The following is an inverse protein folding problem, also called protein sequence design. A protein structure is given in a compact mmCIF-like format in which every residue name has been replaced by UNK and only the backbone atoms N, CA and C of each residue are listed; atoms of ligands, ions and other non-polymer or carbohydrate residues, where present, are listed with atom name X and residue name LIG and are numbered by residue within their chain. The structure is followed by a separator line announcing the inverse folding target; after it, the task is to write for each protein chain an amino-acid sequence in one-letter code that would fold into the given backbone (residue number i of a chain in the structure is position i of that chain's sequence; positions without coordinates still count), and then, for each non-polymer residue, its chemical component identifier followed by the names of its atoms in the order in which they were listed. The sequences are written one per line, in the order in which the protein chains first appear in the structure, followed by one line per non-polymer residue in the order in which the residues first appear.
data_IF_915094317235
#
_entry.id   IF_915094317235
#
_cell.length_a   1.000
_cell.length_b   1.000
_cell.length_c   1.000
_cell.angle_alpha   90.00
_cell.angle_beta   90.00
_cell.angle_gamma   90.00
#
_symmetry.space_group_name_H-M   'P 1'
#
loop_
_entity.id
_entity.type
_entity.pdbx_description
1 polymer ?
#
# COMPACT_ATOMS: atom_id res chain seq x y z
N UNK A 1 -85.39 29.94 12.63
CA UNK A 1 -85.17 28.14 11.87
C UNK A 1 -83.77 28.76 11.13
N UNK A 2 -82.76 29.10 11.95
CA UNK A 2 -81.26 29.29 11.33
C UNK A 2 -79.89 28.27 11.85
N UNK A 3 -79.61 27.54 11.08
CA UNK A 3 -78.46 26.73 11.80
C UNK A 3 -77.08 27.33 11.88
N UNK A 4 -76.18 27.13 12.55
CA UNK A 4 -75.25 27.65 12.02
C UNK A 4 -74.10 26.95 11.54
N UNK A 5 -73.06 26.72 10.97
CA UNK A 5 -71.91 25.66 10.42
C UNK A 5 -71.17 25.56 11.34
N UNK A 6 -71.03 24.74 11.52
CA UNK A 6 -69.44 24.41 12.17
C UNK A 6 -68.39 24.36 11.07
N UNK A 7 -67.63 24.78 11.68
CA UNK A 7 -66.37 24.92 11.14
C UNK A 7 -65.69 23.86 11.21
N UNK A 8 -65.04 22.43 10.54
CA UNK A 8 -64.14 21.59 10.44
C UNK A 8 -62.65 21.91 10.81
N UNK A 9 -61.89 22.43 11.48
CA UNK A 9 -60.65 22.83 11.11
C UNK A 9 -59.71 21.11 11.12
N UNK A 10 -59.57 21.04 10.15
CA UNK A 10 -58.43 19.61 10.28
C UNK A 10 -57.12 20.43 10.28
N UNK A 11 -56.16 19.58 11.56
CA UNK A 11 -55.07 20.38 12.28
C UNK A 11 -54.34 19.04 11.73
N UNK A 12 -53.07 19.30 10.57
CA UNK A 12 -52.58 18.30 10.55
C UNK A 12 -51.33 18.62 11.30
N UNK A 13 -51.48 17.34 12.02
CA UNK A 13 -49.73 17.01 12.76
C UNK A 13 -48.90 16.47 11.92
N UNK A 14 -48.07 17.53 11.07
CA UNK A 14 -46.68 16.95 10.74
C UNK A 14 -45.99 16.50 11.92
N UNK A 15 -45.40 14.65 11.17
CA UNK A 15 -44.55 14.25 12.56
C UNK A 15 -42.67 14.92 12.30
N UNK A 16 -42.33 15.97 13.08
CA UNK A 16 -41.64 16.34 12.96
C UNK A 16 -40.47 15.05 12.83
N UNK A 17 -40.13 14.80 11.79
CA UNK A 17 -38.78 13.71 11.52
C UNK A 17 -37.83 14.21 12.29
N UNK A 18 -37.67 14.08 13.48
CA UNK A 18 -36.11 14.02 13.94
C UNK A 18 -35.02 13.33 12.99
N UNK A 19 -34.06 13.73 12.20
CA UNK A 19 -33.35 13.28 11.78
C UNK A 19 -32.18 13.00 12.56
N UNK A 20 -32.48 11.11 12.65
CA UNK A 20 -31.68 10.69 13.53
C UNK A 20 -30.38 10.16 12.28
N UNK A 21 -29.29 11.71 12.76
CA UNK A 21 -28.22 11.25 12.10
C UNK A 21 -28.14 9.95 12.61
N UNK A 22 -27.76 9.34 11.77
CA UNK A 22 -26.95 7.91 11.77
C UNK A 22 -25.56 8.15 11.97
N UNK A 23 -25.23 8.19 12.78
CA UNK A 23 -23.64 8.69 13.21
C UNK A 23 -23.50 7.29 12.73
N UNK A 24 -22.49 7.09 11.56
CA UNK A 24 -21.60 5.86 10.89
C UNK A 24 -20.75 5.16 11.94
N UNK A 25 -20.75 4.67 12.45
CA UNK A 25 -20.05 4.21 13.28
C UNK A 25 -18.85 3.97 12.51
N UNK A 26 -17.95 4.43 13.32
CA UNK A 26 -16.34 4.14 12.79
C UNK A 26 -15.86 2.63 11.75
N UNK A 27 -15.43 2.83 10.46
CA UNK A 27 -15.28 2.00 9.64
C UNK A 27 -15.07 0.96 10.62
N UNK A 28 -15.67 -0.35 10.26
CA UNK A 28 -14.99 -1.62 10.89
C UNK A 28 -13.72 -2.24 10.83
N UNK A 29 -13.40 -1.48 9.52
CA UNK A 29 -11.38 -1.78 8.90
C UNK A 29 -11.36 -0.43 8.10
N UNK A 30 -9.91 -0.28 7.64
CA UNK A 30 -9.14 0.71 6.92
C UNK A 30 -10.05 0.61 5.65
N UNK A 31 -10.86 2.10 5.56
CA UNK A 31 -11.32 2.41 4.13
C UNK A 31 -10.44 2.40 3.42
N UNK A 32 -11.01 2.16 2.04
CA UNK A 32 -10.36 1.91 0.49
C UNK A 32 -10.31 3.38 0.19
N UNK A 33 -9.03 3.27 -0.27
CA UNK A 33 -8.17 4.39 -0.91
C UNK A 33 -8.24 3.85 -2.56
N UNK A 34 -8.55 5.13 -2.82
CA UNK A 34 -8.23 4.87 -4.94
C UNK A 34 -7.03 5.13 -5.03
N UNK A 35 -6.38 3.66 -6.21
CA UNK A 35 -4.56 3.97 -6.48
C UNK A 35 -4.36 5.74 -6.59
N UNK A 36 -3.30 5.83 -6.36
CA UNK A 36 -2.33 7.19 -6.26
C UNK A 36 -1.14 7.13 -6.34
N UNK A 37 -0.39 8.30 -7.28
CA UNK A 37 0.57 8.07 -7.21
C UNK A 37 1.73 8.87 -6.10
N UNK A 38 2.42 8.15 -5.58
CA UNK A 38 3.19 8.34 -4.25
C UNK A 38 4.62 9.11 -5.40
N UNK A 39 4.99 9.91 -5.01
CA UNK A 39 6.27 10.33 -5.56
C UNK A 39 7.19 11.60 -4.71
N UNK A 40 8.55 11.37 -4.95
CA UNK A 40 8.93 12.73 -3.99
C UNK A 40 10.87 12.50 -4.02
N UNK A 41 11.51 13.24 -3.70
CA UNK A 41 13.33 13.36 -3.47
C UNK A 41 13.59 12.32 -2.54
N UNK A 42 14.91 11.74 -2.32
CA UNK A 42 15.43 11.79 -1.07
C UNK A 42 17.03 12.04 -1.79
N UNK A 43 17.53 12.35 -0.62
CA UNK A 43 19.24 13.13 -0.73
C UNK A 43 19.70 12.06 0.39
N UNK A 44 20.95 12.00 0.10
CA UNK A 44 22.28 11.56 1.06
C UNK A 44 23.66 12.03 0.65
N UNK A 45 23.97 13.56 1.01
CA UNK A 45 25.17 13.80 -0.10
C UNK A 45 26.21 12.56 -0.39
N UNK A 46 27.03 12.43 -1.31
CA UNK A 46 26.81 12.99 -2.52
C UNK A 46 25.56 12.65 -3.63
N UNK A 47 24.44 11.73 -2.84
CA UNK A 47 23.42 10.94 -3.74
C UNK A 47 22.55 11.78 -3.55
N UNK A 48 21.59 11.48 -4.70
CA UNK A 48 19.91 11.96 -4.38
C UNK A 48 19.14 10.80 -5.80
N UNK A 49 17.93 10.78 -5.48
CA UNK A 49 17.16 9.44 -5.97
C UNK A 49 15.80 10.38 -6.24
N UNK A 50 14.93 10.42 -7.49
CA UNK A 50 13.64 10.19 -7.02
C UNK A 50 12.74 8.94 -6.66
N UNK A 51 11.75 8.96 -5.71
CA UNK A 51 11.12 7.65 -5.84
C UNK A 51 9.66 7.85 -6.80
N UNK A 52 8.97 6.59 -7.38
CA UNK A 52 7.43 7.43 -7.87
C UNK A 52 6.99 5.82 -7.78
N UNK A 53 6.24 5.63 -7.58
CA UNK A 53 4.88 4.31 -7.71
C UNK A 53 3.49 4.39 -7.35
N UNK A 54 2.91 3.81 -8.01
CA UNK A 54 1.07 3.83 -7.66
C UNK A 54 0.92 3.01 -6.48
N UNK A 55 -0.04 3.94 -5.99
CA UNK A 55 0.04 2.92 -4.39
C UNK A 55 -2.04 2.78 -4.26
N UNK A 56 -2.61 2.25 -3.57
CA UNK A 56 -4.29 1.69 -3.50
C UNK A 56 -4.02 1.06 -2.55
N UNK A 57 -5.54 1.40 -1.89
CA UNK A 57 -5.91 0.61 -0.54
C UNK A 57 -7.46 0.02 -1.11
N UNK A 58 -7.71 -1.46 -1.18
CA UNK A 58 -8.79 -2.16 -1.67
C UNK A 58 -8.89 -3.29 -1.16
N UNK A 59 -10.11 -3.82 -0.93
CA UNK A 59 -10.91 -5.41 -0.59
C UNK A 59 -9.71 -5.84 0.73
N UNK A 60 -9.62 -4.87 1.19
CA UNK A 60 -8.64 -4.98 2.57
C UNK A 60 -6.70 -5.63 1.93
N UNK A 61 -6.77 -5.19 0.45
CA UNK A 61 -5.07 -5.04 0.49
C UNK A 61 -4.37 -3.84 -0.03
N UNK A 62 -3.59 -3.65 0.41
CA UNK A 62 -2.29 -2.85 0.06
C UNK A 62 -1.14 -2.96 -0.96
N UNK A 63 -2.28 -2.49 -2.38
CA UNK A 63 -1.18 -2.68 -3.33
C UNK A 63 -1.12 -2.03 -4.11
N UNK A 64 0.71 -2.20 -4.43
CA UNK A 64 2.07 -0.94 -4.82
C UNK A 64 2.45 -1.08 -5.85
N UNK A 65 2.26 -0.76 -6.76
CA UNK A 65 2.26 -1.18 -8.16
C UNK A 65 3.84 -0.35 -9.10
N UNK A 66 4.94 -0.82 -9.77
CA UNK A 66 6.30 -0.27 -9.79
C UNK A 66 6.46 -0.06 -11.30
N UNK A 67 6.37 0.75 -11.93
CA UNK A 67 6.21 0.29 -13.87
C UNK A 67 7.82 1.18 -14.36
N UNK A 68 8.30 -0.11 -14.41
CA UNK A 68 9.87 0.75 -15.25
C UNK A 68 9.85 0.53 -16.94
N UNK A 69 9.96 1.56 -17.17
CA UNK A 69 10.63 1.18 -19.01
C UNK A 69 12.65 1.38 -18.76
N UNK A 70 12.47 -0.26 -19.78
CA UNK A 70 13.50 -0.80 -19.66
C UNK A 70 13.97 0.16 -21.36
N UNK A 71 15.45 0.34 -21.17
CA UNK A 71 15.50 0.93 -22.31
C UNK A 71 17.46 0.89 -22.77
N UNK A 72 18.09 1.12 -23.78
CA UNK A 72 19.12 0.35 -23.93
C UNK A 72 19.81 -0.69 -24.33
N UNK A 73 20.05 -1.86 -24.14
CA UNK A 73 20.48 -3.29 -24.61
C UNK A 73 18.91 -4.09 -24.03
N UNK A 74 18.31 -4.84 -24.69
CA UNK A 74 17.37 -5.50 -24.25
C UNK A 74 17.78 -6.89 -23.82
N UNK A 75 17.43 -7.05 -22.65
CA UNK A 75 17.82 -8.25 -21.77
C UNK A 75 17.27 -9.55 -21.97
N UNK A 76 15.85 -9.60 -22.41
CA UNK A 76 15.29 -10.91 -23.29
C UNK A 76 14.53 -10.77 -21.89
N UNK A 77 13.29 -12.17 -22.08
CA UNK A 77 12.22 -12.20 -21.00
C UNK A 77 13.00 -13.41 -20.03
N UNK A 78 13.69 -13.70 -20.35
CA UNK A 78 14.67 -14.79 -18.88
C UNK A 78 15.26 -14.19 -18.06
N UNK A 79 16.10 -13.07 -18.65
CA UNK A 79 16.63 -12.01 -17.24
C UNK A 79 15.69 -10.94 -16.93
N UNK A 80 14.63 -10.71 -17.73
CA UNK A 80 13.65 -10.17 -16.83
C UNK A 80 12.72 -10.61 -16.44
N UNK A 81 12.38 -11.75 -16.10
CA UNK A 81 12.02 -12.51 -15.08
C UNK A 81 12.83 -12.92 -13.54
N UNK A 82 13.98 -12.94 -14.31
CA UNK A 82 14.91 -13.19 -12.91
C UNK A 82 15.16 -11.61 -11.95
N UNK A 83 14.72 -11.06 -12.59
CA UNK A 83 14.88 -9.62 -11.92
C UNK A 83 13.10 -9.35 -11.12
N UNK A 84 12.23 -9.74 -11.89
CA UNK A 84 10.80 -10.04 -11.24
C UNK A 84 10.60 -10.64 -10.21
N UNK A 85 11.14 -11.84 -10.42
CA UNK A 85 11.46 -12.94 -9.21
C UNK A 85 11.61 -12.10 -8.37
N UNK A 86 13.43 -11.80 -8.56
CA UNK A 86 14.30 -11.34 -7.36
C UNK A 86 13.00 -10.02 -6.39
N UNK A 87 12.62 -8.96 -7.04
CA UNK A 87 12.11 -7.91 -6.74
C UNK A 87 10.69 -8.49 -6.02
N UNK A 88 9.75 -9.17 -6.58
CA UNK A 88 8.97 -10.06 -5.69
C UNK A 88 9.26 -10.75 -4.42
N UNK A 89 10.33 -12.09 -4.57
CA UNK A 89 10.97 -12.78 -3.15
C UNK A 89 11.80 -11.80 -2.34
N UNK A 90 11.91 -10.54 -2.92
CA UNK A 90 12.26 -9.34 -1.80
C UNK A 90 10.81 -8.41 -1.03
N UNK A 91 9.95 -7.85 -1.83
CA UNK A 91 9.13 -7.39 -1.86
C UNK A 91 7.88 -7.44 -1.49
N UNK A 92 7.30 -8.70 -2.47
CA UNK A 92 5.82 -9.11 -2.24
C UNK A 92 5.81 -9.86 -0.70
N UNK A 93 4.76 -9.31 -0.22
CA UNK A 93 3.91 -10.71 1.14
C UNK A 93 4.97 -10.96 1.96
N UNK A 94 5.89 -9.79 2.38
CA UNK A 94 6.42 -10.24 3.43
C UNK A 94 5.90 -9.63 4.87
N UNK A 95 5.33 -8.31 4.83
CA UNK A 95 4.83 -7.98 6.20
C UNK A 95 3.32 -7.62 5.78
N UNK A 96 2.28 -7.61 7.32
CA UNK A 96 0.82 -7.75 7.10
C UNK A 96 1.07 -6.26 7.18
N UNK A 97 0.04 -5.24 7.15
CA UNK A 97 -0.45 -4.04 8.05
C UNK A 97 -1.48 -4.43 8.85
N UNK A 98 -1.45 -4.90 10.42
CA UNK A 98 -2.34 -5.09 11.51
C UNK A 98 -3.12 -4.01 12.16
N UNK A 99 -4.34 -4.14 12.27
CA UNK A 99 -5.18 -3.14 13.05
C UNK A 99 -5.68 -3.96 14.79
N UNK A 100 -5.50 -4.50 15.09
CA UNK A 100 -5.50 -5.39 15.58
C UNK A 100 -6.91 -6.62 15.62
N UNK A 101 -7.74 -6.10 14.39
CA UNK A 101 -8.67 -6.68 14.18
C UNK A 101 -8.75 -7.73 12.46
N UNK A 102 -8.12 -7.09 11.74
CA UNK A 102 -7.45 -7.14 10.25
C UNK A 102 -5.96 -7.00 10.35
N UNK A 103 -5.78 -8.08 9.10
CA UNK A 103 -4.43 -8.41 8.68
C UNK A 103 -4.62 -7.86 7.16
N UNK A 104 -3.64 -6.48 6.68
CA UNK A 104 -3.91 -6.35 5.18
C UNK A 104 -2.70 -7.25 4.75
N UNK A 105 -2.46 -7.66 3.85
CA UNK A 105 -1.48 -7.95 2.44
C UNK A 105 -1.17 -7.13 2.26
N UNK A 106 0.40 -6.56 2.37
CA UNK A 106 0.76 -5.66 1.46
C UNK A 106 1.51 -6.39 0.14
N UNK A 107 0.97 -6.11 -1.23
CA UNK A 107 1.15 -6.69 -2.42
C UNK A 107 1.86 -5.73 -3.24
N UNK A 108 3.20 -6.43 -3.89
CA UNK A 108 4.06 -5.63 -4.90
C UNK A 108 4.28 -5.95 -6.11
N UNK A 109 3.99 -5.28 -6.68
CA UNK A 109 3.61 -5.55 -8.31
C UNK A 109 4.82 -4.68 -9.67
N UNK A 110 5.62 -5.02 -9.91
CA UNK A 110 6.39 -4.69 -10.65
C UNK A 110 6.29 -5.20 -12.17
N UNK A 111 5.92 -3.72 -13.14
CA UNK A 111 5.91 -4.24 -14.60
C UNK A 111 7.03 -3.53 -15.65
N UNK A 112 7.59 -3.98 -16.27
CA UNK A 112 8.68 -3.75 -17.42
C UNK A 112 7.94 -3.49 -18.65
N UNK A 113 8.03 -1.94 -18.68
CA UNK A 113 7.82 -1.59 -20.27
C UNK A 113 8.88 -1.44 -21.14
N UNK A 114 8.20 -1.56 -22.18
CA UNK A 114 9.28 -1.60 -23.70
C UNK A 114 8.99 -0.38 -24.58
N UNK A 115 7.71 0.26 -23.91
CA UNK A 115 7.57 1.93 -24.77
C UNK A 115 7.48 2.53 -23.70
N UNK A 116 7.41 3.83 -24.07
CA UNK A 116 6.95 5.30 -23.87
C UNK A 116 5.85 5.09 -23.40
N UNK A 117 4.83 5.52 -22.13
CA UNK A 117 3.34 5.21 -21.86
C UNK A 117 3.79 6.65 -20.74
N UNK A 118 2.33 7.10 -20.28
CA UNK A 118 2.10 8.19 -19.80
C UNK A 118 2.22 7.35 -17.90
N UNK A 119 2.30 6.28 -18.38
CA UNK A 119 2.07 4.98 -16.53
C UNK A 119 3.72 4.96 -16.18
N UNK A 120 4.61 5.06 -17.05
CA UNK A 120 6.12 5.10 -16.47
C UNK A 120 6.13 5.91 -15.05
N UNK A 121 6.72 4.93 -14.23
CA UNK A 121 7.01 5.80 -13.16
C UNK A 121 8.78 5.89 -13.24
N UNK A 122 9.87 4.84 -13.78
CA UNK A 122 11.25 5.02 -13.83
C UNK A 122 11.66 4.38 -14.89
N UNK A 123 12.80 5.01 -15.53
CA UNK A 123 13.00 4.66 -16.69
C UNK A 123 14.51 4.27 -16.58
N UNK A 124 15.10 3.09 -16.65
CA UNK A 124 16.35 2.12 -16.39
C UNK A 124 16.70 2.29 -18.04
N UNK A 125 18.53 2.33 -18.14
CA UNK A 125 19.18 2.10 -18.62
C UNK A 125 19.46 0.43 -18.41
N UNK A 126 19.89 -0.48 -19.82
CA UNK A 126 19.97 -1.31 -19.35
C UNK A 126 21.16 -1.84 -20.02
N UNK A 127 22.43 -1.92 -19.51
CA UNK A 127 23.57 -2.02 -20.18
C UNK A 127 24.19 -3.82 -20.21
N UNK A 128 24.51 -3.99 -21.40
CA UNK A 128 25.45 -5.46 -21.84
C UNK A 128 26.33 -5.52 -21.06
N UNK A 129 26.58 -6.30 -20.49
CA UNK A 129 28.10 -6.90 -19.75
C UNK A 129 27.81 -6.95 -18.15
N UNK A 130 29.04 -7.12 -17.52
CA UNK A 130 28.95 -7.14 -15.99
C UNK A 130 29.54 -5.78 -15.43
N UNK A 131 28.80 -5.44 -14.33
CA UNK A 131 29.24 -4.61 -13.92
C UNK A 131 28.55 -3.81 -12.34
N UNK A 132 28.59 -3.43 -11.58
CA UNK A 132 27.88 -2.97 -10.61
C UNK A 132 27.09 -1.58 -11.30
N UNK A 133 25.59 -1.98 -11.39
CA UNK A 133 24.87 -0.75 -11.54
C UNK A 133 24.11 -0.19 -10.19
N UNK A 134 23.29 0.84 -10.49
CA UNK A 134 22.50 1.87 -9.72
C UNK A 134 21.03 2.16 -9.95
N UNK A 135 20.23 2.43 -9.51
CA UNK A 135 18.86 2.54 -9.49
C UNK A 135 18.47 2.88 -10.89
N UNK A 136 19.18 3.58 -11.78
CA UNK A 136 18.66 3.90 -13.34
C UNK A 136 19.31 3.59 -14.24
N UNK A 137 20.93 2.55 -13.86
CA UNK A 137 21.64 1.42 -15.27
C UNK A 137 21.64 0.42 -14.26
N UNK A 138 21.22 -0.60 -14.99
CA UNK A 138 21.05 -1.83 -14.73
C UNK A 138 22.05 -2.87 -15.67
N UNK A 139 23.08 -3.93 -15.34
CA UNK A 139 24.21 -4.83 -16.37
C UNK A 139 23.35 -6.40 -16.13
N UNK A 140 23.27 -6.80 -17.70
CA UNK A 140 22.76 -8.02 -18.06
C UNK A 140 23.24 -8.94 -16.53
N UNK A 141 24.52 -8.78 -16.25
CA UNK A 141 25.09 -9.46 -15.28
C UNK A 141 26.01 -8.35 -14.12
N UNK A 142 25.00 -9.12 -12.74
CA UNK A 142 25.85 -8.00 -11.83
C UNK A 142 27.55 -8.01 -11.39
N UNK A 143 27.98 -7.09 -10.93
CA UNK A 143 28.92 -7.16 -10.62
C UNK A 143 29.69 -8.45 -9.49
N UNK A 144 28.63 -8.68 -8.52
CA UNK A 144 28.89 -10.27 -8.14
C UNK A 144 28.66 -11.27 -8.38
N UNK A 145 28.30 -11.45 -9.65
CA UNK A 145 27.46 -12.74 -10.29
C UNK A 145 26.26 -12.95 -11.16
N UNK A 146 25.85 -13.33 -11.72
CA UNK A 146 24.72 -13.92 -12.42
C UNK A 146 23.52 -13.82 -11.46
N UNK A 147 24.06 -15.02 -10.44
CA UNK A 147 23.18 -15.38 -9.51
C UNK A 147 22.62 -14.04 -8.22
N UNK A 148 23.30 -13.00 -8.34
CA UNK A 148 22.51 -12.10 -7.63
C UNK A 148 22.23 -11.30 -8.49
N UNK A 149 21.87 -11.30 -10.24
CA UNK A 149 20.86 -9.96 -10.93
C UNK A 149 19.92 -10.04 -9.99
N UNK A 150 18.77 -10.94 -9.48
CA UNK A 150 17.38 -10.61 -8.90
C UNK A 150 17.99 -9.73 -7.37
N UNK A 151 18.58 -10.05 -6.70
CA UNK A 151 18.71 -9.39 -5.49
C UNK A 151 18.94 -8.17 -5.58
N UNK A 152 20.01 -8.32 -6.79
CA UNK A 152 21.00 -6.66 -6.85
C UNK A 152 19.74 -5.66 -7.53
N UNK A 153 18.93 -6.02 -8.09
CA UNK A 153 17.57 -5.11 -9.23
C UNK A 153 16.97 -4.70 -7.92
N UNK A 154 16.37 -6.26 -6.84
CA UNK A 154 15.33 -5.91 -6.10
C UNK A 154 15.97 -4.91 -5.00
N UNK A 155 17.11 -4.46 -4.65
CA UNK A 155 17.30 -3.67 -3.69
C UNK A 155 18.15 -2.55 -4.54
N UNK A 156 17.54 -1.73 -5.82
CA UNK A 156 17.73 -1.09 -6.85
C UNK A 156 16.01 -0.43 -6.65
N UNK A 157 15.30 -1.42 -6.75
CA UNK A 157 14.08 -1.04 -6.86
C UNK A 157 13.60 -0.66 -5.04
N UNK A 158 14.43 -0.77 -4.26
CA UNK A 158 14.07 0.23 -2.89
C UNK A 158 14.37 1.25 -2.82
N UNK A 159 15.64 1.64 -3.27
CA UNK A 159 15.50 3.18 -3.75
C UNK A 159 13.89 3.71 -4.68
N UNK A 160 13.80 2.92 -5.74
CA UNK A 160 12.35 3.55 -5.94
C UNK A 160 11.00 3.36 -5.47
N UNK A 161 11.39 3.09 -3.66
CA UNK A 161 10.48 3.01 -2.91
C UNK A 161 10.82 4.08 -1.62
N UNK A 162 11.52 4.55 -1.80
CA UNK A 162 12.19 5.78 -1.22
C UNK A 162 13.39 5.31 -0.35
N UNK A 163 13.98 4.13 0.13
CA UNK A 163 14.32 3.07 0.82
C UNK A 163 15.86 3.89 0.75
N UNK A 164 16.55 4.22 2.12
CA UNK A 164 17.57 4.37 1.74
C UNK A 164 18.74 3.11 2.12
N UNK A 165 20.29 3.43 1.68
CA UNK A 165 20.98 2.45 1.88
C UNK A 165 21.17 2.35 3.54
N UNK A 166 21.87 0.89 3.83
CA UNK A 166 21.94 0.48 5.05
C UNK A 166 23.63 -0.36 5.28
N UNK A 167 24.14 0.36 3.93
CA UNK A 167 25.89 -0.27 4.07
C UNK A 167 26.71 1.09 3.78
N UNK A 168 27.75 0.68 4.55
CA UNK A 168 28.83 1.85 4.28
C UNK A 168 29.15 2.42 2.61
N UNK A 169 29.20 3.63 2.64
CA UNK A 169 29.90 4.51 1.32
C UNK A 169 28.51 4.25 0.40
N UNK A 170 27.11 3.71 0.69
CA UNK A 170 26.01 3.84 0.27
C UNK A 170 25.29 5.65 0.34
N UNK A 171 23.84 5.56 -0.21
CA UNK A 171 23.33 6.66 0.32
C UNK A 171 22.28 6.22 1.52
N UNK A 172 23.05 6.55 2.49
CA UNK A 172 22.67 6.54 3.95
C UNK A 172 21.75 7.55 4.41
N UNK A 173 20.74 7.09 5.11
CA UNK A 173 19.92 8.20 5.87
C UNK A 173 20.75 9.30 6.66
N UNK A 174 20.78 10.45 6.26
CA UNK A 174 21.42 11.37 6.86
C UNK A 174 20.81 11.89 8.57
N UNK A 175 19.64 11.21 8.48
CA UNK A 175 18.68 11.92 9.43
C UNK A 175 19.19 11.29 10.41
N UNK A 176 19.11 9.67 10.39
CA UNK A 176 19.19 8.63 10.97
C UNK A 176 20.09 7.66 10.47
N UNK A 177 21.06 7.73 10.10
CA UNK A 177 22.16 6.49 9.81
C UNK A 177 21.45 5.33 10.25
N UNK A 178 22.04 4.20 9.57
CA UNK A 178 21.64 2.86 10.20
C UNK A 178 22.47 1.82 8.82
N UNK A 179 23.20 0.88 9.48
CA UNK A 179 24.06 0.04 8.89
C UNK A 179 24.26 -1.17 8.88
N UNK A 180 23.02 -1.77 8.70
CA UNK A 180 22.89 -2.76 8.76
C UNK A 180 22.87 -4.02 7.72
N UNK A 181 23.80 -4.75 7.19
CA UNK A 181 24.49 -6.17 6.56
C UNK A 181 23.40 -7.48 6.23
N UNK A 182 22.82 -7.14 7.22
CA UNK A 182 21.78 -8.29 7.20
C UNK A 182 20.40 -7.91 6.11
N UNK A 183 20.22 -6.93 6.51
CA UNK A 183 19.54 -6.66 5.14
C UNK A 183 19.79 -6.62 3.54
N UNK A 184 18.94 -6.46 2.58
CA UNK A 184 18.67 -6.70 1.11
C UNK A 184 19.05 -4.75 1.21
N UNK A 185 18.96 -3.69 1.96
CA UNK A 185 19.33 -2.43 1.37
C UNK A 185 20.61 -2.60 2.46
N UNK A 186 21.33 -3.35 3.12
CA UNK A 186 22.78 -2.90 3.78
C UNK A 186 23.64 -4.31 2.49
N UNK A 187 22.96 -5.19 2.31
CA UNK A 187 23.19 -6.48 1.50
C UNK A 187 23.05 -7.31 0.24
N UNK A 188 23.01 -7.86 -0.76
CA UNK A 188 22.89 -8.56 -1.82
C UNK A 188 22.00 -9.89 -1.24
N UNK A 189 22.97 -10.47 -0.06
CA UNK A 189 22.23 -11.44 0.07
C UNK A 189 21.39 -11.43 1.87
N UNK A 190 20.70 -10.14 2.13
CA UNK A 190 20.03 -9.82 3.44
C UNK A 190 18.92 -9.68 2.96
N UNK A 191 17.82 -9.79 4.32
CA UNK A 191 16.73 -9.87 4.15
C UNK A 191 15.81 -8.61 4.09
N UNK A 192 14.50 -8.40 3.75
CA UNK A 192 13.86 -7.23 4.26
C UNK A 192 13.53 -7.08 5.13
N UNK A 193 12.98 -5.94 5.79
CA UNK A 193 12.68 -5.86 6.98
C UNK A 193 11.46 -5.40 7.35
N UNK A 194 10.55 -5.19 8.53
CA UNK A 194 9.76 -3.97 9.03
C UNK A 194 9.83 -2.80 8.61
N UNK A 195 11.14 -2.29 9.02
CA UNK A 195 11.41 -0.90 8.85
C UNK A 195 11.26 -0.50 7.67
N UNK A 196 11.48 -1.25 6.78
CA UNK A 196 11.35 -1.25 5.11
C UNK A 196 10.11 -0.67 4.59
N UNK A 197 9.32 -1.60 5.28
CA UNK A 197 7.54 -1.18 5.31
C UNK A 197 7.02 0.04 5.88
N UNK A 198 7.53 0.84 6.51
CA UNK A 198 7.20 2.19 7.24
C UNK A 198 6.64 3.37 6.24
N UNK A 199 6.94 3.46 5.21
CA UNK A 199 6.43 4.27 4.34
C UNK A 199 5.22 3.91 4.31
N UNK A 200 5.06 2.24 3.46
CA UNK A 200 3.69 2.18 3.27
C UNK A 200 2.43 2.24 4.60
N UNK A 201 2.97 1.42 5.61
CA UNK A 201 2.36 1.73 6.80
C UNK A 201 1.85 3.30 7.46
N UNK A 202 3.01 4.27 7.02
CA UNK A 202 2.44 5.42 7.25
C UNK A 202 1.44 6.32 6.58
N UNK A 203 1.48 6.10 4.89
CA UNK A 203 0.80 5.98 4.24
C UNK A 203 -0.73 5.71 4.09
N UNK A 204 -0.97 4.67 4.70
CA UNK A 204 -2.18 3.86 5.26
C UNK A 204 -2.97 4.57 6.42
N UNK A 205 -2.13 4.44 7.13
CA UNK A 205 -2.70 5.46 8.53
C UNK A 205 -3.49 6.92 9.07
N UNK A 206 -3.65 7.41 8.34
CA UNK A 206 -4.41 8.47 7.74
C UNK A 206 -6.08 7.75 7.28
N UNK A 207 -6.00 6.60 6.45
CA UNK A 207 -7.34 6.10 6.49
C UNK A 207 -7.82 5.29 7.21
N UNK A 208 -6.96 4.66 8.48
CA UNK A 208 -7.54 4.24 9.80
C UNK A 208 -7.90 5.30 10.63
N UNK A 209 -8.69 6.01 10.94
CA UNK A 209 -8.84 7.27 11.72
C UNK A 209 -9.63 6.32 12.91
N UNK A 210 -8.69 6.55 14.53
CA UNK A 210 -9.19 6.02 15.63
C UNK A 210 -8.58 4.54 15.95
N UNK A 211 -7.67 4.41 14.78
CA UNK A 211 -6.78 2.78 15.16
C UNK A 211 -5.53 2.62 14.80
N UNK A 212 -4.96 2.19 15.54
CA UNK A 212 -3.42 1.97 15.09
C UNK A 212 -3.12 1.28 14.81
N UNK A 213 -2.30 1.12 13.74
CA UNK A 213 -1.62 0.29 12.22
C UNK A 213 -0.27 -0.09 13.07
N UNK A 214 -0.02 -1.38 12.68
CA UNK A 214 1.57 -1.43 12.71
C UNK A 214 1.52 -2.54 12.16
N UNK A 215 3.14 -3.64 12.02
CA UNK A 215 3.27 -4.34 11.21
C UNK A 215 3.45 -5.67 11.49
N UNK A 216 3.29 -6.93 11.01
CA UNK A 216 3.50 -8.07 11.46
C UNK A 216 3.97 -9.45 10.23
N UNK A 217 4.86 -10.15 10.47
CA UNK A 217 5.23 -11.04 9.30
C UNK A 217 3.97 -11.51 8.83
N UNK A 218 3.97 -11.63 7.33
CA UNK A 218 2.96 -12.17 6.39
C UNK A 218 2.53 -13.43 6.80
N UNK A 219 1.81 -13.39 7.19
CA UNK A 219 0.54 -14.76 7.51
C UNK A 219 -0.77 -14.80 6.33
N UNK A 220 -0.01 -15.89 5.38
CA UNK A 220 -0.66 -16.53 4.01
C UNK A 220 -1.99 -17.37 4.32
N UNK A 221 -2.23 -18.13 5.71
CA UNK A 221 -3.32 -18.77 6.69
C UNK A 221 -4.14 -17.32 7.27
N UNK A 222 -3.95 -16.62 7.45
CA UNK A 222 -5.12 -15.35 7.96
C UNK A 222 -5.82 -15.37 7.07
N UNK A 223 -6.98 -15.33 7.93
CA UNK A 223 -8.64 -15.02 6.86
C UNK A 223 -9.12 -13.96 8.02
N UNK A 224 -9.15 -12.87 7.32
CA UNK A 224 -9.58 -11.66 7.90
C UNK A 224 -11.31 -11.73 8.57
N UNK A 225 -11.87 -11.63 9.52
CA UNK A 225 -13.34 -11.61 9.86
C UNK A 225 -14.54 -11.05 8.93
N UNK A 226 -15.24 -11.70 8.91
CA UNK A 226 -16.36 -11.38 7.80
C UNK A 226 -17.00 -10.07 7.74
N UNK A 227 -16.87 -9.11 7.00
CA UNK A 227 -17.47 -8.00 6.88
C UNK A 227 -18.77 -7.92 6.72
N UNK A 228 -19.65 -7.34 8.02
CA UNK A 228 -20.89 -7.08 7.93
C UNK A 228 -21.33 -6.39 6.49
N UNK A 229 -22.33 -7.16 5.68
CA UNK A 229 -22.58 -5.94 4.74
C UNK A 229 -23.73 -4.64 5.52
N UNK A 230 -23.76 -4.08 4.83
CA UNK A 230 -24.97 -2.85 5.42
C UNK A 230 -26.24 -3.36 5.54
N UNK A 231 -26.72 -4.36 4.75
CA UNK A 231 -28.12 -4.18 5.48
C UNK A 231 -28.12 -5.65 6.35
N UNK A 232 -26.90 -6.00 6.72
CA UNK A 232 -26.95 -6.44 8.46
C UNK A 232 -26.71 -6.03 9.87
N UNK A 233 -26.13 -4.85 9.53
CA UNK A 233 -26.18 -3.37 10.16
C UNK A 233 -27.76 -2.76 10.63
N UNK A 234 -28.14 -2.67 9.48
CA UNK A 234 -29.43 -1.93 9.55
C UNK A 234 -30.44 -2.96 9.73
N UNK A 235 -30.51 -4.45 9.59
CA UNK A 235 -31.52 -5.33 10.78
C UNK A 235 -31.12 -5.45 12.06
N UNK A 236 -29.88 -5.62 12.38
CA UNK A 236 -29.50 -5.64 13.57
C UNK A 236 -30.40 -4.24 14.71
N UNK A 237 -30.05 -3.35 14.11
CA UNK A 237 -29.93 -1.69 14.57
C UNK A 237 -32.06 -1.86 14.93
N UNK A 238 -32.67 -2.13 13.36
CA UNK A 238 -33.99 -2.21 13.36
C UNK A 238 -34.63 -3.13 14.65
N UNK A 239 -33.92 -4.29 14.23
CA UNK A 239 -34.11 -5.35 15.41
C UNK A 239 -33.85 -4.77 16.78
N UNK A 240 -33.43 -4.42 17.11
CA UNK A 240 -33.31 -3.96 18.71
C UNK A 240 -34.15 -2.84 19.09
N UNK A 241 -34.21 -1.72 17.81
CA UNK A 241 -35.35 -0.57 18.51
C UNK A 241 -36.40 -1.62 18.56
N UNK A 242 -37.15 -2.66 17.93
CA UNK A 242 -38.70 -3.06 18.35
C UNK A 242 -38.86 -4.10 19.48
N UNK A 243 -37.63 -4.79 19.91
CA UNK A 243 -37.46 -5.42 21.04
C UNK A 243 -37.78 -4.69 22.55
N UNK A 244 -37.34 -3.32 22.16
CA UNK A 244 -37.11 -2.30 23.48
C UNK A 244 -38.44 -1.35 23.36
N UNK A 245 -39.67 -1.91 22.51
CA UNK A 245 -41.10 -1.10 22.39
C UNK A 245 -41.72 -2.12 22.57
N UNK A 246 -41.37 -3.32 23.31
CA UNK A 246 -42.58 -4.41 23.84
C UNK A 246 -42.04 -4.67 24.94
N UNK A 247 -40.98 -4.24 25.11
CA UNK A 247 -41.31 -3.83 27.16
C UNK A 247 -41.53 -2.46 27.68
N UNK A 248 -42.72 -2.43 27.78
CA UNK A 248 -43.02 -1.34 28.44
C UNK A 248 -44.73 -1.43 28.37
#
# INVERSE_FOLDING_TARGET
MIIPKKYLVIIFLFPILTACTISFANPIYVNDIITQTVQGYRSSPPYGWTYKYDIGFSNLELNVQLRILLTGYNPGSALEQIWENGIESAWDRKFDIVDGSFKYHVNFDTTFLHSLTDTIHHTVTVISGQGSGNMLNWYTTSAWGAEYNGAYVAHEVGHMFSLYDEYSGGAVNPSSPLIDYTSIMGSLAGETYQRHYQPFLSWLQPAAPGRSLYLEDYDPLWINPPIPEPATVLLLTLGGLVLRKHRR
#
